data_IF_434810287206
#
_entry.id   IF_434810287206
#
_cell.length_a   1.000
_cell.length_b   1.000
_cell.length_c   1.000
_cell.angle_alpha   90.00
_cell.angle_beta   90.00
_cell.angle_gamma   90.00
#
_symmetry.space_group_name_H-M   'P 1'
#
loop_
_entity.id
_entity.type
_entity.pdbx_description
1 polymer ?
#
# COMPACT_ATOMS: atom_id res chain seq x y z
N UNK A 1 -17.40 -7.78 0.60
CA UNK A 1 -17.21 -7.66 -0.14
C UNK A 1 -17.26 -7.03 -1.85
N UNK A 2 -16.09 -6.44 -2.30
CA UNK A 2 -16.44 -4.87 -3.23
C UNK A 2 -16.33 -5.55 -4.93
N UNK A 3 -16.62 -4.57 -5.66
CA UNK A 3 -16.26 -4.97 -7.10
C UNK A 3 -15.79 -3.32 -7.92
N UNK A 4 -15.81 -2.58 -7.07
CA UNK A 4 -15.86 -1.35 -8.16
C UNK A 4 -14.12 -1.35 -8.59
N UNK A 5 -13.26 -1.13 -9.49
CA UNK A 5 -12.45 -0.62 -9.97
C UNK A 5 -11.78 0.65 -8.89
N UNK A 6 -10.95 0.46 -8.25
CA UNK A 6 -9.88 2.01 -7.77
C UNK A 6 -8.68 1.00 -6.88
N UNK A 7 -7.83 2.17 -7.25
CA UNK A 7 -6.34 2.15 -6.87
C UNK A 7 -5.22 3.08 -7.67
N UNK A 8 -3.92 2.80 -7.16
CA UNK A 8 -3.79 3.17 -8.19
C UNK A 8 -2.58 2.29 -8.81
N UNK A 9 -2.31 2.32 -9.89
CA UNK A 9 -1.68 1.15 -11.00
C UNK A 9 -0.66 0.29 -10.40
N UNK A 10 0.24 0.86 -9.77
CA UNK A 10 1.50 -0.19 -9.26
C UNK A 10 1.11 -1.11 -8.13
N UNK A 11 -0.36 -0.79 -7.32
CA UNK A 11 -0.68 -1.40 -6.07
C UNK A 11 -1.42 -1.94 -6.43
N UNK A 12 -2.15 -2.24 -7.15
CA UNK A 12 -3.42 -2.94 -7.82
C UNK A 12 -3.43 -4.19 -7.58
N UNK A 13 -3.83 -5.52 -6.84
CA UNK A 13 -4.20 -6.36 -6.14
C UNK A 13 -4.76 -6.89 -7.80
N UNK A 14 -4.29 -8.68 -8.18
CA UNK A 14 -4.24 -9.01 -9.35
C UNK A 14 -6.25 -9.19 -9.29
N UNK A 15 -6.50 -9.63 -8.57
CA UNK A 15 -8.10 -9.64 -8.64
C UNK A 15 -9.33 -8.35 -8.90
N UNK A 16 -8.78 -7.71 -8.48
CA UNK A 16 -8.77 -5.98 -8.81
C UNK A 16 -9.02 -5.93 -10.46
N UNK A 17 -7.53 -5.98 -10.87
CA UNK A 17 -7.18 -5.89 -12.25
C UNK A 17 -8.27 -7.03 -13.45
N UNK A 18 -8.51 -8.12 -12.56
CA UNK A 18 -9.25 -9.35 -12.85
C UNK A 18 -10.98 -9.03 -13.26
N UNK A 19 -11.29 -7.86 -12.58
CA UNK A 19 -13.00 -7.54 -12.01
C UNK A 19 -13.23 -8.34 -11.41
N UNK A 20 -12.59 -9.26 -10.49
CA UNK A 20 -13.38 -9.87 -9.49
C UNK A 20 -13.65 -9.41 -8.14
N UNK A 21 -14.55 -9.93 -7.17
CA UNK A 21 -15.02 -9.47 -6.40
C UNK A 21 -13.87 -10.10 -4.92
N UNK A 22 -13.81 -8.63 -4.27
CA UNK A 22 -12.42 -8.77 -3.76
C UNK A 22 -12.94 -8.34 -2.11
N UNK A 23 -11.59 -9.11 -1.39
CA UNK A 23 -11.78 -8.55 0.05
C UNK A 23 -10.49 -7.58 0.40
N UNK A 24 -10.53 -7.63 1.83
CA UNK A 24 -9.39 -7.00 2.93
C UNK A 24 -8.05 -7.61 2.19
N UNK A 25 -7.58 -9.02 1.54
CA UNK A 25 -6.58 -9.45 0.71
C UNK A 25 -5.86 -8.29 -0.16
N UNK A 26 -6.66 -7.69 -0.52
CA UNK A 26 -6.14 -6.47 -1.58
C UNK A 26 -4.68 -5.54 -0.34
N UNK A 27 -5.39 -5.39 0.49
CA UNK A 27 -4.48 -4.32 1.42
C UNK A 27 -3.12 -5.58 1.63
N UNK A 28 -3.19 -6.70 2.10
CA UNK A 28 -2.15 -7.59 2.45
C UNK A 28 -0.91 -7.31 0.57
N UNK A 29 -2.08 -7.42 -0.29
CA UNK A 29 -1.06 -7.50 -1.44
C UNK A 29 -0.35 -5.74 -1.19
N UNK A 30 -1.60 -4.47 -1.51
CA UNK A 30 -0.79 -3.50 -1.58
C UNK A 30 1.19 -3.08 -0.57
N UNK A 31 0.50 -3.64 0.97
CA UNK A 31 1.11 -3.64 1.76
C UNK A 31 2.99 -4.35 1.43
N UNK A 32 2.48 -5.33 0.64
CA UNK A 32 3.66 -6.57 -0.08
C UNK A 32 4.74 -5.50 -1.37
N UNK A 33 3.69 -4.72 -1.52
CA UNK A 33 4.15 -3.53 -3.31
C UNK A 33 4.95 -2.45 -2.44
N UNK A 34 4.44 -1.80 -0.87
CA UNK A 34 4.83 -1.12 -0.37
C UNK A 34 6.40 -1.67 0.65
N UNK A 35 6.51 -3.15 0.95
CA UNK A 35 7.11 -2.69 1.74
C UNK A 35 8.84 -3.31 0.37
N UNK A 36 8.06 -4.12 -0.73
CA UNK A 36 9.46 -3.68 -1.45
C UNK A 36 9.64 -2.51 -1.86
N UNK A 37 8.96 -1.32 -2.16
CA UNK A 37 9.25 -0.45 -2.83
C UNK A 37 10.03 0.68 -1.34
N UNK A 38 9.58 0.61 -0.24
CA UNK A 38 10.62 1.08 0.72
C UNK A 38 11.94 0.31 0.57
N UNK A 39 11.96 -0.87 0.34
CA UNK A 39 13.77 -1.65 0.29
C UNK A 39 14.26 -1.40 -0.62
N UNK A 40 13.45 -1.07 -2.21
CA UNK A 40 14.17 -1.08 -3.67
C UNK A 40 14.46 0.46 -3.50
N UNK A 41 13.75 1.20 -3.31
CA UNK A 41 13.57 2.52 -3.82
C UNK A 41 12.95 2.55 -5.88
N UNK A 42 11.92 1.24 -5.67
CA UNK A 42 11.29 1.52 -6.85
C UNK A 42 10.04 0.28 -6.58
N UNK A 43 8.78 0.22 -7.29
CA UNK A 43 8.06 -0.75 -7.14
C UNK A 43 8.19 -2.06 -7.76
N UNK A 44 7.78 -2.82 -7.39
CA UNK A 44 8.08 -4.41 -7.77
C UNK A 44 7.37 -4.63 -8.92
N UNK A 45 6.22 -3.81 -9.91
CA UNK A 45 5.39 -3.77 -10.46
C UNK A 45 5.90 -2.65 -11.49
N UNK A 46 6.66 -2.30 -12.19
CA UNK A 46 6.53 -0.80 -12.77
C UNK A 46 7.12 -1.38 -14.95
N UNK A 47 6.19 -0.25 -15.34
CA UNK A 47 5.91 -0.34 -17.05
C UNK A 47 5.71 1.31 -17.52
N UNK A 48 5.77 1.77 -18.78
CA UNK A 48 5.58 3.17 -18.90
C UNK A 48 3.65 3.49 -19.47
N UNK A 49 3.26 2.01 -19.48
CA UNK A 49 1.87 2.28 -19.57
C UNK A 49 1.20 1.40 -18.44
N UNK A 50 0.18 1.78 -17.93
CA UNK A 50 -0.84 0.79 -17.04
C UNK A 50 -1.04 -0.49 -17.45
N UNK A 51 -1.26 -0.63 -18.90
CA UNK A 51 -1.72 -1.86 -19.36
C UNK A 51 -0.72 -2.94 -18.83
N UNK A 52 1.00 -3.01 -19.22
CA UNK A 52 1.84 -3.57 -19.20
C UNK A 52 1.88 -3.33 -17.52
N UNK A 53 1.92 -2.54 -16.52
CA UNK A 53 1.64 -2.98 -15.42
C UNK A 53 1.08 -3.69 -14.80
N UNK A 54 -0.24 -3.86 -15.41
CA UNK A 54 -1.65 -4.90 -15.17
C UNK A 54 -1.20 -6.28 -15.77
N UNK A 55 -0.46 -6.13 -16.91
CA UNK A 55 0.04 -7.97 -17.17
C UNK A 55 1.20 -8.19 -16.23
N UNK A 56 2.70 -8.02 -15.36
CA UNK A 56 3.25 -8.06 -14.86
C UNK A 56 2.60 -8.32 -13.34
N UNK A 57 1.49 -7.54 -12.92
CA UNK A 57 0.63 -8.05 -11.53
C UNK A 57 0.31 -9.22 -11.84
N UNK A 58 -0.43 -9.53 -13.03
CA UNK A 58 -1.10 -10.84 -13.14
C UNK A 58 -0.30 -11.99 -13.39
N UNK A 59 0.99 -11.79 -13.84
CA UNK A 59 1.86 -12.63 -13.86
C UNK A 59 2.32 -13.32 -12.56
N UNK A 60 2.17 -12.27 -11.65
CA UNK A 60 2.53 -12.71 -9.94
C UNK A 60 4.48 -12.99 -10.41
N UNK A 61 5.34 -12.30 -11.20
CA UNK A 61 7.04 -12.66 -11.37
C UNK A 61 7.16 -11.42 -11.16
N UNK A 62 7.64 -11.60 -9.50
CA UNK A 62 8.46 -10.25 -9.08
C UNK A 62 10.00 -10.77 -8.82
N UNK A 63 10.80 -9.91 -9.43
CA UNK A 63 12.32 -9.92 -9.44
C UNK A 63 12.55 -8.91 -7.76
N UNK A 64 14.06 -9.64 -7.31
CA UNK A 64 14.18 -8.83 -5.98
C UNK A 64 15.18 -8.92 -6.07
N UNK A 65 16.11 -7.80 -6.13
CA UNK A 65 17.50 -7.34 -5.41
C UNK A 65 18.74 -8.27 -5.25
N UNK A 66 19.72 -8.36 -5.32
CA UNK A 66 20.60 -8.99 -4.74
C UNK A 66 20.29 -8.65 -3.28
N UNK A 67 20.83 -7.40 -2.47
CA UNK A 67 20.74 -7.05 -1.33
C UNK A 67 19.53 -7.12 -0.54
N UNK A 68 18.37 -7.79 -1.19
CA UNK A 68 17.27 -7.94 0.00
C UNK A 68 17.74 -9.37 0.90
N UNK A 69 17.85 -9.35 1.92
CA UNK A 69 17.31 -10.55 2.95
C UNK A 69 16.77 -11.79 2.42
N UNK A 70 17.03 -13.45 2.55
CA UNK A 70 16.15 -13.95 2.33
C UNK A 70 15.17 -13.94 3.42
N UNK A 71 14.74 -13.58 4.79
CA UNK A 71 13.53 -13.40 5.15
C UNK A 71 12.69 -12.09 4.49
N UNK A 72 13.41 -11.35 4.10
CA UNK A 72 12.40 -10.39 3.27
C UNK A 72 12.05 -11.24 1.78
N UNK A 73 12.69 -11.72 1.46
CA UNK A 73 12.08 -12.20 0.15
C UNK A 73 11.23 -13.30 0.40
N UNK A 74 11.38 -14.15 1.75
CA UNK A 74 10.12 -15.01 1.79
C UNK A 74 9.06 -14.22 2.23
N UNK A 75 8.96 -13.26 3.37
CA UNK A 75 7.61 -12.20 3.12
C UNK A 75 7.37 -11.63 1.96
N UNK A 76 7.50 -10.81 1.02
CA UNK A 76 7.17 -10.36 0.19
C UNK A 76 6.61 -11.53 -0.56
N UNK A 77 7.08 -12.92 -1.29
CA UNK A 77 6.32 -13.99 -1.62
C UNK A 77 5.57 -14.43 -1.19
N UNK A 78 5.11 -14.20 0.08
CA UNK A 78 3.87 -14.70 0.59
C UNK A 78 2.17 -13.20 0.76
N UNK A 79 3.43 -12.14 0.47
CA UNK A 79 2.21 -11.40 0.39
C UNK A 79 2.16 -10.92 -0.77
N UNK A 80 3.07 -10.62 -1.85
CA UNK A 80 2.63 -10.66 -3.55
C UNK A 80 2.20 -12.21 -4.39
N UNK A 81 1.44 -12.65 -3.24
CA UNK A 81 0.87 -13.96 -3.65
C UNK A 81 -0.73 -13.95 -4.84
N UNK A 82 -0.52 -14.53 -5.78
CA UNK A 82 -1.58 -14.20 -6.78
C UNK A 82 -2.72 -14.24 -6.37
N UNK A 83 -2.80 -15.82 -5.75
CA UNK A 83 -3.76 -16.77 -4.99
C UNK A 83 -3.86 -15.99 -4.05
N UNK A 84 -4.87 -15.18 -3.61
CA UNK A 84 -5.15 -14.89 -2.90
C UNK A 84 -5.49 -15.79 -1.57
N UNK A 85 -5.70 -17.03 -1.81
CA UNK A 85 -6.61 -18.14 -0.69
C UNK A 85 -5.16 -18.83 -0.55
N UNK A 86 -3.85 -17.97 -0.80
CA UNK A 86 -2.68 -18.14 -0.27
C UNK A 86 -1.95 -17.18 0.26
N UNK A 87 -2.43 -16.52 0.30
CA UNK A 87 -1.81 -14.94 0.47
C UNK A 87 -1.89 -14.67 2.43
N UNK A 88 -0.70 -14.16 2.41
CA UNK A 88 -0.59 -14.00 4.15
C UNK A 88 -1.69 -12.51 4.65
N UNK A 89 -2.26 -12.98 5.61
CA UNK A 89 -3.54 -11.79 6.38
C UNK A 89 -4.55 -12.44 5.32
N UNK A 90 -4.65 -13.37 4.86
CA UNK A 90 -5.54 -13.93 4.42
C UNK A 90 -6.21 -15.18 4.09
N UNK A 91 -5.24 -16.19 5.39
CA UNK A 91 -4.74 -17.17 5.79
C UNK A 91 -5.78 -17.66 6.99
N UNK A 92 -5.92 -18.61 7.48
CA UNK A 92 -6.83 -19.54 8.98
C UNK A 92 -6.30 -18.39 10.13
N UNK A 93 -4.63 -18.13 9.97
CA UNK A 93 -4.34 -17.26 10.98
C UNK A 93 -4.22 -15.64 10.86
N UNK A 94 -4.72 -15.38 9.82
CA UNK A 94 -5.15 -14.01 9.39
C UNK A 94 -3.56 -13.06 9.37
N UNK A 95 -3.83 -12.28 10.27
CA UNK A 95 -2.68 -10.88 10.57
C UNK A 95 -1.39 -11.56 11.26
N UNK A 96 -1.71 -12.82 12.09
CA UNK A 96 -1.00 -13.39 12.66
C UNK A 96 0.85 -14.28 11.73
N UNK A 97 0.22 -14.21 10.27
CA UNK A 97 1.16 -15.36 9.76
C UNK A 97 2.03 -14.15 9.47
N UNK A 98 1.91 -12.59 9.28
CA UNK A 98 2.54 -11.64 9.11
C UNK A 98 3.31 -11.35 10.40
N UNK A 99 3.17 -10.92 11.10
CA UNK A 99 3.37 -10.62 12.97
C UNK A 99 4.40 -11.42 13.24
N UNK A 100 4.40 -12.48 13.29
CA UNK A 100 5.37 -13.81 13.78
C UNK A 100 6.30 -13.90 12.38
N UNK A 101 5.93 -13.52 11.31
CA UNK A 101 7.53 -14.01 9.91
C UNK A 101 8.51 -13.37 10.65
N UNK A 102 9.50 -14.05 10.40
CA UNK A 102 10.85 -14.28 10.66
C UNK A 102 11.74 -12.58 10.19
N UNK A 103 11.20 -12.27 9.29
CA UNK A 103 11.08 -10.30 9.17
C UNK A 103 11.13 -9.33 9.67
N UNK A 104 9.66 -9.47 10.56
CA UNK A 104 9.63 -9.04 11.85
C UNK A 104 10.40 -9.59 13.45
N UNK A 105 11.10 -10.79 13.37
CA UNK A 105 11.43 -11.08 14.32
C UNK A 105 12.23 -10.15 15.21
N UNK A 106 12.78 -9.30 15.21
CA UNK A 106 13.09 -7.80 15.73
C UNK A 106 11.94 -7.09 16.72
N UNK A 107 10.59 -7.37 15.61
CA UNK A 107 9.61 -6.33 16.13
C UNK A 107 8.81 -6.20 17.10
N UNK A 108 8.79 -5.04 18.62
CA UNK A 108 8.36 -4.97 19.40
C UNK A 108 6.94 -4.56 19.22
N UNK A 109 5.85 -5.36 18.40
CA UNK A 109 4.71 -5.05 18.00
C UNK A 109 3.36 -3.77 19.24
N UNK A 110 3.60 -4.23 20.77
CA UNK A 110 2.96 -3.05 21.28
C UNK A 110 4.15 -1.86 21.93
N UNK A 111 5.25 -2.07 21.55
CA UNK A 111 5.84 -1.13 21.63
C UNK A 111 5.81 0.12 20.30
N UNK A 112 5.85 -0.66 19.26
CA UNK A 112 5.39 0.31 17.94
C UNK A 112 3.91 1.11 18.46
N UNK A 113 3.05 0.61 18.97
CA UNK A 113 1.55 0.70 18.86
C UNK A 113 1.66 1.97 20.26
N UNK A 114 2.55 1.94 21.12
CA UNK A 114 2.45 2.72 22.06
C UNK A 114 3.76 4.15 22.06
N UNK A 115 4.24 4.05 20.51
CA UNK A 115 5.02 4.67 20.38
C UNK A 115 6.10 5.04 21.16
N UNK A 116 6.83 3.68 21.29
CA UNK A 116 7.98 3.86 22.16
C UNK A 116 9.14 3.72 21.83
N UNK A 117 9.16 3.08 20.38
CA UNK A 117 10.70 2.86 19.86
C UNK A 117 10.61 4.56 18.61
N UNK A 118 12.15 4.47 19.13
CA UNK A 118 12.80 5.84 18.48
C UNK A 118 12.33 5.35 17.04
N UNK A 119 12.21 6.58 16.33
CA UNK A 119 11.91 6.67 15.16
C UNK A 119 13.35 6.79 14.14
N UNK A 120 13.53 5.61 13.13
CA UNK A 120 15.14 5.90 11.75
C UNK A 120 15.13 7.40 11.53
N UNK A 121 14.37 8.31 11.44
CA UNK A 121 14.30 9.42 10.78
C UNK A 121 12.56 10.11 11.42
N UNK A 122 13.75 11.45 12.00
CA UNK A 122 12.49 12.46 12.41
C UNK A 122 12.63 13.84 11.37
N UNK A 123 11.27 13.74 10.64
CA UNK A 123 11.64 15.28 10.13
C UNK A 123 11.72 16.20 10.74
N UNK A 124 12.83 17.34 9.61
CA UNK A 124 12.65 18.84 10.15
C UNK A 124 12.04 19.49 9.84
N UNK A 125 11.10 20.20 10.84
CA UNK A 125 9.99 21.14 11.10
C UNK A 125 10.65 22.29 12.10
N UNK A 126 10.34 23.86 11.45
CA UNK A 126 10.34 25.15 12.28
C UNK A 126 9.50 25.38 13.07
N UNK A 127 8.43 24.58 12.91
CA UNK A 127 6.68 24.87 13.85
C UNK A 127 5.64 24.45 12.89
N UNK A 128 5.05 24.48 13.79
CA UNK A 128 2.85 23.81 13.70
C UNK A 128 2.99 24.29 12.23
N UNK A 129 3.11 25.52 11.70
CA UNK A 129 2.52 25.71 10.16
C UNK A 129 3.85 25.56 9.25
N UNK A 130 5.17 25.22 9.20
CA UNK A 130 6.23 24.91 8.23
C UNK A 130 5.66 23.59 7.42
N UNK A 131 5.33 24.33 6.27
CA UNK A 131 5.01 23.32 5.12
C UNK A 131 6.86 22.93 4.18
N UNK A 132 7.56 23.24 4.56
CA UNK A 132 8.98 22.85 4.20
C UNK A 132 9.24 21.25 3.65
N UNK A 133 8.63 20.47 3.87
CA UNK A 133 8.43 19.02 3.75
C UNK A 133 7.26 18.93 2.69
N UNK A 134 6.39 19.69 1.93
CA UNK A 134 5.32 19.17 1.01
C UNK A 134 6.39 20.08 0.03
N UNK A 135 5.47 19.97 -1.18
CA UNK A 135 6.02 20.66 -2.93
C UNK A 135 5.40 21.95 -2.55
N UNK A 136 5.53 22.84 -3.28
CA UNK A 136 4.98 24.34 -3.94
C UNK A 136 3.99 23.82 -4.89
N UNK A 137 2.92 24.49 -5.25
CA UNK A 137 1.24 24.16 -5.88
C UNK A 137 0.84 25.54 -6.49
N UNK A 138 0.43 25.57 -7.49
CA UNK A 138 -0.74 26.82 -7.66
C UNK A 138 -1.77 26.76 -6.95
N UNK A 139 -1.73 28.43 -6.00
CA UNK A 139 -2.89 28.65 -5.58
C UNK A 139 -4.09 29.36 -6.48
N UNK A 140 -4.88 28.20 -6.14
CA UNK A 140 -6.45 28.28 -6.62
C UNK A 140 -7.18 29.43 -5.71
N UNK A 141 -8.17 30.46 -6.04
CA UNK A 141 -9.01 30.94 -4.91
C UNK A 141 -10.57 29.86 -4.52
N UNK A 142 -10.27 29.66 -3.56
CA UNK A 142 -11.84 28.89 -2.98
C UNK A 142 -13.68 29.64 -3.70
N UNK A 143 -13.98 28.96 -4.90
CA UNK A 143 -14.91 29.62 -5.39
C UNK A 143 -16.41 29.12 -4.68
N UNK A 144 -17.09 29.81 -4.02
CA UNK A 144 -18.47 29.39 -3.32
C UNK A 144 -19.54 29.68 -4.21
N UNK A 145 -20.23 28.44 -4.83
CA UNK A 145 -21.07 28.88 -5.24
C UNK A 145 -22.56 29.84 -4.97
N UNK A 146 -23.55 30.38 -5.56
CA UNK A 146 -24.38 31.18 -5.13
C UNK A 146 -25.54 30.43 -5.04
N UNK A 147 -25.68 29.35 -5.21
CA UNK A 147 -26.64 28.46 -5.46
C UNK A 147 -26.19 27.02 -4.63
N UNK A 148 -27.01 26.28 -3.99
CA UNK A 148 -26.95 25.16 -3.38
C UNK A 148 -26.72 23.79 -4.66
N UNK A 149 -25.55 23.58 -4.15
CA UNK A 149 -25.21 22.36 -5.78
C UNK A 149 -25.31 20.71 -5.13
N UNK A 150 -25.89 19.79 -5.54
CA UNK A 150 -25.53 18.49 -4.96
C UNK A 150 -26.33 18.14 -3.78
N UNK A 151 -27.25 19.32 -3.39
CA UNK A 151 -27.75 19.02 -1.82
C UNK A 151 -28.34 17.56 -1.45
N UNK A 152 -29.04 17.31 -2.35
CA UNK A 152 -29.68 15.21 -2.31
C UNK A 152 -28.70 14.53 -2.48
N UNK A 153 -27.55 14.50 -3.45
CA UNK A 153 -26.62 13.62 -3.29
C UNK A 153 -25.42 13.62 -2.09
N UNK A 154 -25.38 14.62 -1.96
CA UNK A 154 -24.57 15.01 0.11
C UNK A 154 -25.75 15.08 0.69
N UNK A 155 -26.80 14.85 1.17
CA UNK A 155 -27.67 14.66 2.28
C UNK A 155 -26.98 14.22 3.57
N UNK A 156 -26.76 13.17 3.10
CA UNK A 156 -25.42 12.30 4.42
C UNK A 156 -24.18 12.44 4.60
N UNK A 157 -23.77 13.73 3.94
CA UNK A 157 -22.32 14.11 3.78
C UNK A 157 -21.85 14.74 4.95
#
# INVERSE_FOLDING_TARGET
RTWTLCGTPEYLAPEIILSKGYNKAVDWWALGVLVYEMSAGYPPFFADQPIQIYEKIVSGKVRYPSHFSGDLKDLLRNLLQVDLTKRYGNLKNGVDDIKTHKWFSATDWIAIYQRKVEAPFVPKTKGPGDASNFDEYEEEPLRIATTEKFGKEFEEF
#
